data_IF_387615742842
#
_entry.id   IF_387615742842
#
_cell.length_a   1.000
_cell.length_b   1.000
_cell.length_c   1.000
_cell.angle_alpha   90.00
_cell.angle_beta   90.00
_cell.angle_gamma   90.00
#
_symmetry.space_group_name_H-M   'P 1'
#
loop_
_entity.id
_entity.type
_entity.pdbx_description
1 polymer ?
#
# COMPACT_ATOMS: atom_id res chain seq x y z
N UNK A 1 0.27 29.78 22.30
CA UNK A 1 0.11 31.52 21.99
C UNK A 1 0.24 31.47 20.54
N UNK A 2 -0.47 32.51 20.08
CA UNK A 2 -0.93 32.90 19.02
C UNK A 2 -0.61 32.90 17.42
N UNK A 3 -1.57 32.67 16.40
CA UNK A 3 -1.70 33.69 15.28
C UNK A 3 -2.61 32.68 14.59
N UNK A 4 -3.97 33.17 14.15
CA UNK A 4 -4.50 34.27 13.46
C UNK A 4 -3.94 34.11 11.67
N UNK A 5 -4.77 32.74 10.87
CA UNK A 5 -4.94 33.04 9.35
C UNK A 5 -6.03 33.45 9.08
N UNK A 6 -6.08 34.05 8.57
CA UNK A 6 -7.24 34.59 7.85
C UNK A 6 -8.08 34.33 7.06
N UNK A 7 -9.50 35.00 7.27
CA UNK A 7 -10.50 33.96 6.16
C UNK A 7 -10.23 35.05 5.27
N UNK A 8 -9.91 34.61 3.98
CA UNK A 8 -10.13 34.76 2.47
C UNK A 8 -11.76 34.84 2.35
N UNK A 9 -12.69 35.25 2.19
CA UNK A 9 -13.80 34.59 1.68
C UNK A 9 -13.71 34.74 -0.33
N UNK A 10 -13.32 33.39 -0.43
CA UNK A 10 -13.78 33.15 -1.87
C UNK A 10 -15.15 32.30 -1.67
N UNK A 11 -15.67 32.70 -2.47
CA UNK A 11 -17.63 32.02 -2.91
C UNK A 11 -17.40 30.76 -3.38
N UNK A 12 -18.28 29.81 -2.78
CA UNK A 12 -18.57 28.47 -2.91
C UNK A 12 -17.43 27.93 -1.50
N UNK A 13 -18.26 27.32 -0.49
CA UNK A 13 -17.99 27.15 0.75
C UNK A 13 -17.57 25.72 0.45
N UNK A 14 -16.19 25.31 0.32
CA UNK A 14 -15.51 24.55 0.26
C UNK A 14 -15.93 23.64 1.86
N UNK A 15 -16.97 22.71 1.71
CA UNK A 15 -17.54 21.84 2.42
C UNK A 15 -16.44 20.78 3.20
N UNK A 16 -15.36 21.37 4.08
CA UNK A 16 -14.23 20.33 4.84
C UNK A 16 -15.10 19.20 5.10
N UNK A 17 -14.65 18.30 4.11
CA UNK A 17 -15.20 17.09 5.20
C UNK A 17 -14.52 16.52 6.31
N UNK A 18 -15.53 16.68 7.20
CA UNK A 18 -15.50 16.06 8.67
C UNK A 18 -14.44 15.34 8.61
N UNK A 19 -13.35 15.10 9.57
CA UNK A 19 -12.74 13.92 9.87
C UNK A 19 -14.06 12.74 10.23
N UNK A 20 -13.63 11.72 10.04
CA UNK A 20 -14.94 11.06 9.96
C UNK A 20 -15.35 10.41 11.30
N UNK A 21 -14.41 11.08 12.47
CA UNK A 21 -14.89 10.68 14.02
C UNK A 21 -14.28 12.41 14.15
N UNK A 22 -15.24 13.70 14.13
CA UNK A 22 -15.45 14.88 14.51
C UNK A 22 -15.24 15.33 16.26
N UNK A 23 -15.24 13.64 17.23
CA UNK A 23 -14.82 14.38 18.29
C UNK A 23 -13.25 13.44 19.02
N UNK A 24 -13.03 12.98 17.58
CA UNK A 24 -11.64 12.29 18.26
C UNK A 24 -10.76 13.65 18.17
N UNK A 25 -9.84 13.35 19.46
CA UNK A 25 -9.18 14.20 20.15
C UNK A 25 -7.18 13.14 19.94
N UNK A 26 -6.58 14.19 19.61
CA UNK A 26 -5.05 13.40 19.80
C UNK A 26 -4.62 12.79 20.73
N UNK A 27 -4.11 11.69 20.97
CA UNK A 27 -3.93 10.84 21.86
C UNK A 27 -4.97 9.56 22.18
N UNK A 28 -6.06 9.91 22.06
CA UNK A 28 -7.35 8.86 21.72
C UNK A 28 -6.89 7.81 21.10
N UNK A 29 -7.41 6.34 21.27
CA UNK A 29 -7.74 5.58 20.11
C UNK A 29 -8.45 5.38 19.42
N UNK A 30 -8.44 5.47 18.25
CA UNK A 30 -9.46 5.11 17.18
C UNK A 30 -9.98 4.37 17.25
N UNK A 31 -11.68 4.90 17.48
CA UNK A 31 -12.75 3.86 17.63
C UNK A 31 -12.76 2.40 16.76
N UNK A 32 -12.64 1.31 16.71
CA UNK A 32 -12.78 0.27 16.11
C UNK A 32 -14.14 0.70 15.01
N UNK A 33 -14.66 0.95 13.67
CA UNK A 33 -15.54 0.59 13.44
C UNK A 33 -16.20 0.20 13.13
N UNK A 34 -16.25 -1.21 13.03
CA UNK A 34 -16.64 -2.75 12.96
C UNK A 34 -17.11 -3.46 14.42
N UNK A 35 -18.33 -4.01 14.20
CA UNK A 35 -18.73 -4.26 15.33
C UNK A 35 -17.98 -5.61 15.76
N UNK A 36 -17.93 -5.33 17.15
CA UNK A 36 -16.83 -6.70 18.25
C UNK A 36 -14.91 -6.05 18.57
N UNK A 37 -15.14 -5.02 18.70
CA UNK A 37 -13.91 -4.42 19.47
C UNK A 37 -13.57 -5.50 20.71
N UNK A 38 -12.50 -5.81 20.44
CA UNK A 38 -11.74 -6.39 21.30
C UNK A 38 -12.16 -7.71 21.50
N UNK A 39 -12.60 -8.20 20.32
CA UNK A 39 -12.49 -9.83 20.10
C UNK A 39 -11.81 -10.22 18.65
N UNK A 40 -10.95 -11.39 19.30
CA UNK A 40 -9.55 -11.73 18.15
C UNK A 40 -10.07 -12.64 17.54
N UNK A 41 -10.10 -12.56 16.03
CA UNK A 41 -10.08 -13.61 15.31
C UNK A 41 -9.04 -14.22 14.63
N UNK A 42 -8.69 -15.65 15.17
CA UNK A 42 -7.69 -16.14 14.67
C UNK A 42 -7.62 -17.04 13.16
N UNK A 43 -7.05 -16.73 12.18
CA UNK A 43 -7.44 -16.97 11.29
C UNK A 43 -5.43 -17.86 11.08
N UNK A 44 -6.41 -19.11 10.21
CA UNK A 44 -5.17 -20.21 10.14
C UNK A 44 -4.82 -19.89 8.37
N UNK A 45 -3.44 -19.52 8.11
CA UNK A 45 -3.19 -19.78 6.41
C UNK A 45 -3.20 -20.76 5.71
N UNK A 46 -2.92 -21.84 6.30
CA UNK A 46 -2.87 -23.24 5.46
C UNK A 46 -4.20 -23.87 5.51
N UNK A 47 -4.99 -23.27 6.59
CA UNK A 47 -7.11 -23.42 5.94
C UNK A 47 -7.60 -22.65 5.34
N UNK A 48 -7.08 -21.38 4.99
CA UNK A 48 -7.87 -20.52 4.52
C UNK A 48 -7.57 -20.12 2.94
N UNK A 49 -8.51 -19.70 2.33
CA UNK A 49 -8.17 -19.81 0.87
C UNK A 49 -7.45 -18.27 0.35
N UNK A 50 -6.96 -18.24 0.11
CA UNK A 50 -5.68 -17.14 -0.82
C UNK A 50 -6.61 -15.72 -1.22
N UNK A 51 -7.97 -15.93 -1.78
CA UNK A 51 -8.67 -14.66 -2.11
C UNK A 51 -9.04 -13.89 -0.75
N UNK A 52 -9.63 -14.85 0.50
CA UNK A 52 -9.52 -14.34 1.47
C UNK A 52 -8.44 -13.47 2.10
N UNK A 53 -7.04 -14.58 2.20
CA UNK A 53 -6.23 -14.40 3.01
C UNK A 53 -5.31 -12.39 2.32
N UNK A 54 -5.43 -12.62 0.73
CA UNK A 54 -5.00 -11.45 0.07
C UNK A 54 -5.44 -9.93 0.63
N UNK A 55 -6.92 -9.77 0.90
CA UNK A 55 -7.66 -8.57 1.51
C UNK A 55 -7.25 -8.18 2.68
N UNK A 56 -6.65 -9.74 3.84
CA UNK A 56 -6.30 -9.49 5.03
C UNK A 56 -4.98 -8.69 5.46
N UNK A 57 -4.13 -9.46 4.48
CA UNK A 57 -2.44 -9.19 4.75
C UNK A 57 -2.34 -7.60 3.94
N UNK A 58 -3.33 -6.71 2.57
CA UNK A 58 -3.19 -5.65 2.11
C UNK A 58 -3.69 -4.52 3.19
N UNK A 59 -4.53 -5.25 3.90
CA UNK A 59 -5.37 -4.04 5.45
C UNK A 59 -4.33 -4.12 6.22
N UNK A 60 -3.61 -5.08 7.31
CA UNK A 60 -3.13 -4.80 8.04
C UNK A 60 -1.68 -4.10 8.05
N UNK A 61 -1.25 -4.63 6.54
CA UNK A 61 0.51 -3.78 6.56
C UNK A 61 -0.05 -2.65 5.95
N UNK A 62 -0.09 -1.31 6.76
CA UNK A 62 -0.42 0.42 5.88
C UNK A 62 0.40 1.26 6.92
N UNK A 63 0.35 2.37 6.79
CA UNK A 63 0.75 2.89 5.05
C UNK A 63 1.80 1.63 3.94
N UNK A 64 1.48 1.69 2.91
CA UNK A 64 2.34 0.83 1.83
C UNK A 64 3.40 1.89 0.93
N UNK A 65 4.23 2.11 1.24
CA UNK A 65 5.22 2.60 -0.13
C UNK A 65 4.79 1.97 -1.20
N UNK A 66 4.49 2.75 -2.39
CA UNK A 66 4.64 1.90 -4.01
C UNK A 66 5.48 2.68 -4.54
N UNK A 67 6.28 1.13 -4.98
CA UNK A 67 7.56 1.53 -5.70
C UNK A 67 7.21 1.64 -7.49
N UNK A 68 7.53 2.73 -8.26
CA UNK A 68 7.02 2.90 -9.17
C UNK A 68 8.64 2.13 -10.47
N UNK A 69 8.53 1.08 -10.41
CA UNK A 69 9.85 -0.06 -11.28
C UNK A 69 9.53 0.25 -12.74
N UNK A 70 10.56 0.79 -13.41
CA UNK A 70 10.57 0.84 -15.11
C UNK A 70 11.85 -0.43 -15.06
N UNK A 71 11.83 -0.65 -16.11
CA UNK A 71 12.73 -1.95 -16.39
C UNK A 71 12.88 -2.15 -17.73
N UNK A 72 13.59 -3.02 -18.47
CA UNK A 72 13.72 -2.71 -20.07
C UNK A 72 14.00 -4.00 -20.33
N UNK A 73 13.55 -4.62 -21.53
CA UNK A 73 13.99 -6.65 -21.75
C UNK A 73 14.94 -6.25 -23.07
N UNK A 74 15.20 -7.48 -23.39
CA UNK A 74 16.74 -7.78 -24.23
C UNK A 74 16.16 -6.52 -25.23
N UNK A 75 15.43 -6.61 -25.76
CA UNK A 75 14.82 -5.73 -27.12
C UNK A 75 15.03 -4.31 -26.46
N UNK A 76 14.80 -3.93 -26.01
CA UNK A 76 15.10 -2.45 -26.05
C UNK A 76 13.71 -2.07 -25.22
N UNK A 77 12.28 -2.71 -24.92
CA UNK A 77 10.81 -1.95 -24.53
C UNK A 77 10.99 -1.69 -23.48
N UNK A 78 10.09 -0.59 -23.25
CA UNK A 78 10.52 -0.20 -21.59
C UNK A 78 9.15 -0.78 -21.25
N UNK A 79 9.02 -1.05 -20.35
CA UNK A 79 8.13 -1.47 -19.40
C UNK A 79 7.97 -0.26 -17.73
N UNK A 80 6.94 -0.09 -17.35
CA UNK A 80 6.97 0.96 -15.93
C UNK A 80 5.57 -0.07 -15.48
N UNK A 81 5.79 -0.43 -14.03
CA UNK A 81 4.93 -0.61 -13.20
C UNK A 81 4.49 -0.26 -11.95
N UNK A 82 3.66 -0.31 -10.94
CA UNK A 82 3.79 -0.15 -9.36
C UNK A 82 3.25 -1.08 -8.91
N UNK A 83 4.38 -1.52 -7.62
CA UNK A 83 4.31 -2.19 -6.87
C UNK A 83 4.21 -1.77 -5.23
N UNK A 84 3.69 -2.21 -4.34
CA UNK A 84 2.95 -2.04 -2.92
C UNK A 84 3.76 -2.83 -2.12
N UNK A 85 3.94 -3.53 -2.60
CA UNK A 85 4.97 -4.74 -1.90
C UNK A 85 6.59 -4.60 -1.57
N UNK A 86 7.15 -3.29 -0.95
CA UNK A 86 7.80 -2.78 -1.41
C UNK A 86 8.42 -2.46 -0.04
N UNK A 87 10.11 -2.75 0.40
CA UNK A 87 10.50 -2.14 1.49
C UNK A 87 12.15 -1.73 1.18
N UNK A 88 12.58 -1.00 2.13
CA UNK A 88 14.31 -0.82 2.29
C UNK A 88 14.74 -1.75 3.50
N UNK A 89 15.30 -2.12 2.69
CA UNK A 89 16.50 -3.36 4.04
C UNK A 89 17.37 -3.26 4.40
N UNK A 90 18.06 -2.11 3.42
CA UNK A 90 19.47 -1.73 4.23
C UNK A 90 20.20 -0.49 3.71
N UNK A 91 21.06 0.44 4.37
CA UNK A 91 21.54 1.68 4.04
C UNK A 91 23.33 1.19 3.68
N UNK A 92 23.73 -0.06 3.93
CA UNK A 92 25.30 -0.25 3.50
C UNK A 92 25.83 -1.80 3.75
N UNK A 93 24.90 -2.74 2.46
CA UNK A 93 24.82 -1.91 1.27
C UNK A 93 23.40 -1.37 1.17
N UNK A 94 23.49 -0.04 0.19
CA UNK A 94 21.87 0.13 -0.08
C UNK A 94 20.93 -0.95 -0.52
N UNK A 95 20.15 -1.62 -0.40
CA UNK A 95 19.65 -2.44 -0.43
C UNK A 95 18.14 -2.29 -0.35
N UNK A 96 17.04 -3.07 -1.01
CA UNK A 96 15.67 -2.62 -1.25
C UNK A 96 15.19 -4.15 -1.77
N UNK A 97 14.13 -5.00 -1.37
CA UNK A 97 13.06 -5.97 -1.80
C UNK A 97 11.55 -5.45 -2.37
N UNK A 98 11.32 -5.91 -3.32
CA UNK A 98 9.93 -5.75 -4.52
C UNK A 98 9.54 -7.61 -4.23
N UNK A 99 8.34 -7.25 -3.74
CA UNK A 99 7.75 -8.72 -4.07
C UNK A 99 7.00 -8.58 -5.34
N UNK A 100 7.31 -9.29 -6.37
CA UNK A 100 6.94 -10.00 -7.22
C UNK A 100 6.10 -10.71 -7.63
N UNK A 101 4.72 -10.31 -7.62
CA UNK A 101 3.46 -11.95 -7.59
C UNK A 101 3.34 -12.56 -8.86
N UNK A 102 3.32 -13.78 -8.93
CA UNK A 102 2.93 -14.27 -9.81
C UNK A 102 1.49 -13.82 -10.67
N UNK A 103 1.63 -14.06 -11.86
CA UNK A 103 0.28 -13.74 -13.02
C UNK A 103 -0.17 -14.99 -13.38
N UNK A 104 -1.29 -15.35 -12.69
CA UNK A 104 -2.05 -16.61 -13.15
C UNK A 104 -2.75 -15.76 -14.67
N UNK A 105 -2.41 -15.10 -15.60
CA UNK A 105 -2.95 -14.86 -16.90
C UNK A 105 -1.66 -15.52 -17.71
N UNK A 106 -0.32 -15.70 -17.15
CA UNK A 106 0.95 -15.61 -17.86
C UNK A 106 0.94 -17.06 -18.12
N UNK A 107 1.74 -17.50 -19.46
CA UNK A 107 2.29 -19.30 -18.92
C UNK A 107 3.29 -19.25 -18.11
N UNK A 108 3.95 -18.55 -17.92
CA UNK A 108 4.97 -18.82 -17.30
C UNK A 108 5.31 -18.15 -16.05
N UNK A 109 3.73 -17.58 -15.44
CA UNK A 109 3.48 -16.80 -14.33
C UNK A 109 4.28 -15.64 -13.98
N UNK A 110 5.41 -15.16 -14.82
CA UNK A 110 5.98 -13.94 -14.60
C UNK A 110 5.65 -12.91 -15.36
N UNK A 111 5.25 -11.44 -14.56
CA UNK A 111 4.97 -10.39 -14.86
C UNK A 111 6.15 -10.01 -15.67
N UNK A 112 6.22 -8.94 -16.74
CA UNK A 112 6.66 -8.37 -17.77
C UNK A 112 8.56 -7.71 -16.53
N UNK A 113 8.00 -6.94 -15.35
CA UNK A 113 9.23 -6.82 -14.52
C UNK A 113 10.02 -7.55 -14.34
N UNK A 114 9.69 -8.90 -13.78
CA UNK A 114 10.55 -10.10 -12.95
C UNK A 114 10.77 -10.74 -14.61
N UNK A 115 10.63 -10.89 -15.60
CA UNK A 115 11.09 -11.10 -16.82
C UNK A 115 12.50 -10.20 -17.06
N UNK A 116 12.19 -8.60 -17.33
CA UNK A 116 13.12 -7.83 -17.78
C UNK A 116 14.16 -7.81 -16.39
N UNK A 117 13.87 -8.08 -15.27
CA UNK A 117 14.58 -7.88 -14.10
C UNK A 117 16.22 -9.34 -14.30
N UNK A 118 15.47 -10.51 -14.64
CA UNK A 118 15.71 -12.11 -14.93
C UNK A 118 16.81 -11.52 -15.80
N UNK A 119 16.73 -11.28 -17.49
CA UNK A 119 17.34 -11.12 -18.41
C UNK A 119 17.97 -10.11 -18.35
N UNK A 120 18.17 -8.75 -17.89
CA UNK A 120 18.97 -7.30 -17.83
C UNK A 120 19.67 -7.06 -16.34
N UNK A 121 19.11 -7.89 -15.07
CA UNK A 121 19.60 -7.97 -13.83
C UNK A 121 18.85 -6.35 -13.37
#
# INVERSE_FOLDING_TARGET
>A
MAAFVGALALGAAAALVLPPHPDWQPGQPQPCPLPGAGVYHHIDPASTPVAELYPLIISAAVPRPVAFISTVDAEGTVNLSPYSYFNCMGHNPPTVAIGLCHSATRPEGKKDTLHNIEQTG
#
